data_IF_006247261464
#
_entry.id   IF_006247261464
#
_cell.length_a   1.000
_cell.length_b   1.000
_cell.length_c   1.000
_cell.angle_alpha   90.00
_cell.angle_beta   90.00
_cell.angle_gamma   90.00
#
_symmetry.space_group_name_H-M   'P 1'
#
loop_
_entity.id
_entity.type
_entity.pdbx_description
1 polymer ?
#
# COMPACT_ATOMS: atom_id res chain seq x y z
N UNK A 1 3.81 9.00 -29.00
CA UNK A 1 3.49 7.34 -28.32
C UNK A 1 3.01 7.30 -26.94
N UNK A 2 1.74 6.45 -26.81
CA UNK A 2 1.18 6.48 -25.27
C UNK A 2 2.43 5.65 -24.64
N UNK A 3 2.54 5.78 -23.23
CA UNK A 3 3.16 4.61 -22.23
C UNK A 3 2.13 3.93 -22.34
N UNK A 4 2.21 2.58 -21.76
CA UNK A 4 1.43 1.41 -21.43
C UNK A 4 0.83 2.19 -19.96
N UNK A 5 -0.30 1.07 -20.01
CA UNK A 5 -0.86 1.41 -18.52
C UNK A 5 0.05 0.56 -17.68
N UNK A 6 -0.23 0.78 -16.23
CA UNK A 6 0.42 -0.11 -15.41
C UNK A 6 -0.40 -1.80 -15.55
N UNK A 7 -1.51 -2.04 -15.99
CA UNK A 7 -2.46 -3.30 -15.76
C UNK A 7 -1.64 -3.74 -17.49
N UNK A 8 -1.64 -2.70 -18.35
CA UNK A 8 -1.14 -3.15 -20.11
C UNK A 8 0.32 -3.95 -19.59
N UNK A 9 1.17 -3.86 -18.81
CA UNK A 9 2.44 -3.72 -18.60
C UNK A 9 2.72 -5.23 -17.78
N UNK A 10 2.15 -5.17 -16.78
CA UNK A 10 1.82 -6.09 -16.08
C UNK A 10 1.60 -7.84 -17.01
N UNK A 11 0.19 -7.35 -17.68
CA UNK A 11 -0.45 -8.06 -18.40
C UNK A 11 0.39 -8.76 -19.70
N UNK A 12 1.90 -7.84 -20.23
CA UNK A 12 2.56 -8.16 -21.02
C UNK A 12 3.62 -9.31 -20.40
N UNK A 13 3.63 -9.25 -19.17
CA UNK A 13 4.31 -10.02 -18.60
C UNK A 13 4.27 -11.26 -18.23
N UNK A 14 2.90 -11.77 -17.90
CA UNK A 14 2.53 -12.48 -17.69
C UNK A 14 2.37 -13.62 -18.80
N UNK A 15 1.95 -12.76 -19.94
CA UNK A 15 2.37 -13.87 -21.35
C UNK A 15 4.06 -13.66 -21.81
N UNK A 16 4.96 -12.90 -20.95
CA UNK A 16 5.99 -13.71 -21.32
C UNK A 16 6.56 -14.75 -20.45
N UNK A 17 5.72 -15.17 -19.47
CA UNK A 17 6.15 -16.49 -18.27
C UNK A 17 6.86 -15.93 -16.99
N UNK A 18 6.38 -14.48 -16.90
CA UNK A 18 6.57 -13.67 -15.52
C UNK A 18 6.00 -14.76 -14.51
N UNK A 19 6.50 -14.55 -13.10
CA UNK A 19 5.49 -15.54 -12.03
C UNK A 19 4.28 -14.58 -11.79
N UNK A 20 3.22 -15.26 -11.69
CA UNK A 20 1.71 -14.63 -11.71
C UNK A 20 1.74 -14.16 -10.60
N UNK A 21 2.57 -14.90 -9.55
CA UNK A 21 2.27 -14.17 -7.94
C UNK A 21 3.25 -13.00 -7.26
N UNK A 22 3.88 -12.95 -8.19
CA UNK A 22 5.20 -11.26 -8.72
C UNK A 22 3.89 -10.41 -8.94
N UNK A 23 3.38 -10.91 -10.18
CA UNK A 23 2.42 -9.72 -10.65
C UNK A 23 1.08 -9.39 -10.04
N UNK A 24 0.61 -10.29 -9.25
CA UNK A 24 -0.70 -10.33 -8.38
C UNK A 24 -0.03 -9.09 -7.11
N UNK A 25 0.87 -9.64 -6.59
CA UNK A 25 1.32 -8.60 -5.39
C UNK A 25 1.69 -7.38 -6.03
N UNK A 26 2.32 -6.95 -6.98
CA UNK A 26 2.20 -5.61 -7.41
C UNK A 26 1.24 -5.47 -7.69
N UNK A 27 0.10 -5.47 -8.60
CA UNK A 27 -1.20 -5.21 -8.42
C UNK A 27 -2.08 -5.00 -7.02
N UNK A 28 -2.01 -5.61 -6.55
CA UNK A 28 -2.77 -5.04 -5.38
C UNK A 28 -1.86 -4.02 -4.56
N UNK A 29 -0.67 -4.08 -4.40
CA UNK A 29 0.40 -2.84 -3.75
C UNK A 29 -0.15 -1.84 -4.83
N UNK A 30 -0.27 -1.57 -5.95
CA UNK A 30 -1.25 -0.35 -6.87
C UNK A 30 -2.36 -0.21 -6.03
N UNK A 31 -3.06 -1.24 -5.85
CA UNK A 31 -4.65 -0.75 -6.06
C UNK A 31 -4.83 0.15 -4.60
N UNK A 32 -4.20 -0.91 -3.39
CA UNK A 32 -3.34 -0.13 -2.22
C UNK A 32 -3.23 1.07 -2.52
N UNK A 33 -2.32 1.98 -2.90
CA UNK A 33 -1.81 3.17 -3.23
C UNK A 33 -2.81 3.93 -3.58
N UNK A 34 -3.24 3.74 -4.60
CA UNK A 34 -4.51 4.49 -5.38
C UNK A 34 -5.23 4.70 -4.64
N UNK A 35 -5.96 3.80 -3.92
CA UNK A 35 -7.35 3.75 -2.40
C UNK A 35 -6.24 4.58 -1.40
N UNK A 36 -5.51 4.83 -1.41
CA UNK A 36 -4.30 5.35 -0.60
C UNK A 36 -4.50 7.48 -0.86
N UNK A 37 -4.22 7.25 -2.57
CA UNK A 37 -4.64 8.47 -2.83
C UNK A 37 -5.27 9.24 -3.10
N UNK A 38 -6.59 7.99 -3.42
CA UNK A 38 -8.30 8.75 -3.46
C UNK A 38 -8.38 9.34 -2.28
N UNK A 39 -8.22 8.43 -0.70
CA UNK A 39 -8.52 9.28 0.06
C UNK A 39 -7.68 10.49 0.67
N UNK A 40 -6.34 10.47 0.35
CA UNK A 40 -5.77 11.92 0.64
C UNK A 40 -6.38 12.85 -0.32
N UNK A 41 -6.50 12.70 -1.78
CA UNK A 41 -7.11 13.71 -2.56
C UNK A 41 -8.77 14.14 -2.03
N UNK A 42 -9.42 13.37 -1.96
CA UNK A 42 -10.96 13.87 -1.29
C UNK A 42 -11.40 14.25 -0.46
N UNK A 43 -10.22 14.92 0.69
CA UNK A 43 -9.98 15.48 1.58
C UNK A 43 -11.02 14.52 3.12
N UNK A 44 -11.44 13.45 2.82
CA UNK A 44 -12.62 12.65 3.66
C UNK A 44 -11.74 12.43 5.37
N UNK A 45 -10.52 12.49 5.14
CA UNK A 45 -9.47 12.28 6.47
C UNK A 45 -9.58 13.20 7.14
N UNK A 46 -10.05 14.32 6.54
CA UNK A 46 -10.24 15.89 7.73
C UNK A 46 -9.23 16.42 8.53
N UNK A 47 -9.59 17.48 9.23
CA UNK A 47 -8.68 17.98 10.54
C UNK A 47 -8.01 16.56 11.04
N UNK A 48 -8.22 15.52 11.43
CA UNK A 48 -7.93 14.37 11.72
C UNK A 48 -5.98 14.08 11.61
N UNK A 49 -6.24 14.03 9.93
CA UNK A 49 -4.39 13.45 9.62
C UNK A 49 -3.32 14.74 9.84
N UNK A 50 -3.96 15.61 10.25
CA UNK A 50 -2.51 16.27 10.51
C UNK A 50 -1.94 16.47 12.08
N UNK A 51 -3.60 15.79 13.19
CA UNK A 51 -2.80 14.75 14.53
C UNK A 51 -1.40 14.23 14.43
N UNK A 52 -0.42 14.52 15.16
CA UNK A 52 0.26 13.20 15.60
C UNK A 52 -0.51 12.30 16.81
N UNK A 53 -0.57 10.93 16.80
CA UNK A 53 -1.58 10.30 17.34
C UNK A 53 -1.43 10.33 19.12
N UNK A 54 0.35 10.43 19.49
CA UNK A 54 1.37 10.47 20.24
C UNK A 54 1.02 9.10 20.46
N UNK A 55 0.97 7.95 19.78
CA UNK A 55 1.34 6.71 19.69
C UNK A 55 2.99 6.67 18.85
N UNK A 56 4.07 6.26 19.14
CA UNK A 56 5.41 6.40 18.69
C UNK A 56 5.52 4.67 18.47
N UNK A 57 5.68 4.89 16.74
CA UNK A 57 6.38 4.00 15.86
C UNK A 57 7.53 3.09 16.36
N UNK A 58 7.90 2.04 15.76
CA UNK A 58 8.70 0.93 15.91
C UNK A 58 10.17 1.43 16.11
N UNK A 59 10.76 2.49 15.53
CA UNK A 59 11.49 2.79 15.12
C UNK A 59 11.82 4.70 16.12
N UNK A 60 10.86 4.58 16.74
CA UNK A 60 10.73 5.37 17.91
C UNK A 60 10.27 7.15 17.76
N UNK A 61 9.97 7.00 16.07
CA UNK A 61 9.54 8.36 15.56
C UNK A 61 7.63 7.89 16.04
N UNK A 62 7.32 9.77 15.96
CA UNK A 62 5.90 10.34 16.52
C UNK A 62 4.93 9.98 15.26
N UNK A 63 4.24 8.69 15.42
CA UNK A 63 2.94 8.46 14.58
C UNK A 63 2.18 9.30 13.88
N UNK A 64 1.84 9.28 12.61
CA UNK A 64 0.73 10.53 12.15
C UNK A 64 -0.28 9.30 11.96
N UNK A 65 -1.75 10.19 11.80
CA UNK A 65 -2.53 9.22 11.72
C UNK A 65 -2.77 8.99 10.44
N UNK A 66 -1.91 9.62 8.84
CA UNK A 66 -1.47 9.05 7.42
C UNK A 66 -0.83 7.66 7.44
N UNK A 67 0.06 7.67 8.48
CA UNK A 67 1.17 6.40 8.56
C UNK A 67 0.24 5.62 9.20
N UNK A 68 -0.64 5.43 9.79
CA UNK A 68 -1.40 4.51 10.41
C UNK A 68 -2.70 3.76 9.62
N UNK A 69 -3.21 4.62 8.82
CA UNK A 69 -4.02 4.88 7.71
C UNK A 69 -3.60 3.99 6.27
N UNK A 70 -2.41 4.46 6.33
CA UNK A 70 -1.98 4.07 4.36
C UNK A 70 -0.88 2.25 5.24
N UNK A 71 -0.89 2.28 6.37
CA UNK A 71 -0.31 0.63 7.15
C UNK A 71 -1.74 -0.32 6.66
N UNK A 72 -2.38 0.04 7.47
CA UNK A 72 -3.83 -0.60 7.45
C UNK A 72 -4.32 -0.93 5.93
N UNK A 73 -4.16 0.09 5.04
CA UNK A 73 -4.64 -0.38 3.61
C UNK A 73 -3.75 -1.19 3.05
N UNK A 74 -1.98 -1.42 3.34
CA UNK A 74 -1.59 -1.97 2.27
C UNK A 74 -1.59 -3.35 2.69
N UNK A 75 -1.79 -3.53 4.75
CA UNK A 75 -1.81 -4.74 5.04
C UNK A 75 -2.85 -5.65 4.37
N UNK A 76 -4.22 -4.87 4.52
CA UNK A 76 -5.23 -5.75 4.24
C UNK A 76 -5.18 -5.76 2.46
N UNK A 77 -4.37 -5.34 1.55
CA UNK A 77 -4.07 -5.61 0.50
C UNK A 77 -3.01 -6.77 0.43
N UNK A 78 -1.99 -6.57 1.30
CA UNK A 78 -1.35 -7.91 1.53
C UNK A 78 -1.92 -9.10 1.80
N UNK A 79 -2.94 -9.37 2.84
CA UNK A 79 -3.58 -10.14 3.27
C UNK A 79 -4.09 -11.30 2.15
N UNK A 80 -4.80 -10.55 0.89
CA UNK A 80 -5.35 -11.08 -0.22
C UNK A 80 -4.31 -11.21 -1.49
N UNK A 81 -3.43 -10.69 -1.44
CA UNK A 81 -2.51 -11.09 -1.84
C UNK A 81 -1.46 -12.32 -1.65
N UNK A 82 -0.84 -13.27 -3.07
CA UNK A 82 0.05 -14.40 -1.91
C UNK A 82 1.35 -13.88 -1.70
N UNK A 83 1.43 -13.73 -0.45
CA UNK A 83 2.61 -13.57 0.02
C UNK A 83 2.31 -14.12 1.47
N UNK A 84 3.50 -14.53 2.07
CA UNK A 84 3.81 -15.60 3.03
C UNK A 84 3.74 -14.50 4.60
N UNK A 85 4.41 -13.19 4.22
CA UNK A 85 4.91 -12.35 5.75
C UNK A 85 4.45 -11.26 5.08
N UNK A 86 4.35 -10.10 5.75
CA UNK A 86 4.28 -8.47 5.49
C UNK A 86 5.13 -8.06 6.76
N UNK A 87 6.33 -7.37 6.64
CA UNK A 87 7.19 -6.16 7.34
C UNK A 87 6.36 -5.08 7.46
N UNK A 88 6.49 -4.02 8.26
CA UNK A 88 5.44 -2.60 8.23
C UNK A 88 6.85 -1.84 9.03
N UNK A 89 6.84 -1.05 8.77
CA UNK A 89 7.68 0.50 9.70
C UNK A 89 7.18 0.40 10.85
N UNK A 90 5.37 0.63 10.40
CA UNK A 90 4.41 0.92 11.81
C UNK A 90 3.90 -0.40 12.75
N UNK A 91 4.60 -1.20 12.56
CA UNK A 91 4.58 -2.66 13.51
C UNK A 91 5.76 -2.99 14.00
N UNK A 92 6.16 -3.59 15.42
CA UNK A 92 6.74 -4.14 15.83
C UNK A 92 7.58 -5.68 15.58
N UNK A 93 5.76 -5.79 14.70
CA UNK A 93 6.38 -7.88 14.57
C UNK A 93 5.60 -8.42 13.43
N UNK A 94 5.97 -8.82 12.37
CA UNK A 94 5.16 -8.94 10.78
C UNK A 94 4.20 -10.00 11.02
#
# INVERSE_FOLDING_TARGET
MSNPTLDAFLASHERQGHDGDVLATVAALTGAALAINNGIRSGTLGSAFGGTTGAVNADGDTQKDLDIYADDIFLEAMRRAPVRCVASEERVAP
#
